data_IF_870214793293
#
_entry.id   IF_870214793293
#
_cell.length_a   1.000
_cell.length_b   1.000
_cell.length_c   1.000
_cell.angle_alpha   90.00
_cell.angle_beta   90.00
_cell.angle_gamma   90.00
#
_symmetry.space_group_name_H-M   'P 1'
#
loop_
_entity.id
_entity.type
_entity.pdbx_description
1 polymer ?
#
# COMPACT_ATOMS: atom_id res chain seq x y z
N UNK A 1 -13.60 -2.87 -15.94
CA UNK A 1 -11.95 -2.43 -15.52
C UNK A 1 -11.34 -1.95 -16.00
N UNK A 2 -10.27 -1.36 -16.48
CA UNK A 2 -9.46 -0.72 -17.72
C UNK A 2 -8.51 -2.01 -17.78
N UNK A 3 -8.21 -2.76 -18.68
CA UNK A 3 -7.48 -3.27 -19.31
C UNK A 3 -6.15 -2.57 -20.01
N UNK A 4 -5.47 -3.61 -19.39
CA UNK A 4 -3.22 -2.93 -19.55
C UNK A 4 -3.10 -2.87 -20.52
N UNK A 5 -2.76 -1.60 -21.56
CA UNK A 5 -2.57 -1.77 -23.32
C UNK A 5 -1.38 -1.60 -23.18
N UNK A 6 -0.20 -1.77 -22.81
CA UNK A 6 0.89 -1.85 -22.84
C UNK A 6 1.82 -2.99 -22.27
N UNK A 7 3.07 -3.28 -22.82
CA UNK A 7 3.79 -4.25 -22.65
C UNK A 7 4.37 -4.24 -21.42
N UNK A 8 3.18 -4.82 -20.43
CA UNK A 8 3.91 -4.78 -18.84
C UNK A 8 3.01 -6.09 -18.38
N UNK A 9 3.05 -7.18 -17.93
CA UNK A 9 2.12 -8.24 -17.22
C UNK A 9 1.79 -7.90 -15.68
N UNK A 10 0.67 -8.69 -15.28
CA UNK A 10 0.33 -7.65 -13.88
C UNK A 10 -0.04 -9.09 -13.02
N UNK A 11 0.06 -8.66 -12.40
CA UNK A 11 -0.39 -9.48 -10.52
C UNK A 11 -1.55 -9.45 -10.01
N UNK A 12 -2.44 -10.09 -10.26
CA UNK A 12 -3.86 -9.69 -9.84
C UNK A 12 -3.90 -10.36 -8.40
N UNK A 13 -4.55 -9.38 -7.24
CA UNK A 13 -5.21 -10.18 -6.19
C UNK A 13 -3.79 -9.73 -4.90
N UNK A 14 -4.21 -9.14 -4.28
CA UNK A 14 -3.40 -8.84 -3.08
C UNK A 14 -2.93 -10.05 -2.53
N UNK A 15 -3.53 -11.17 -2.09
CA UNK A 15 -3.68 -11.91 -1.19
C UNK A 15 -2.22 -13.02 -1.66
N UNK A 16 -2.88 -12.99 -3.38
CA UNK A 16 -1.81 -13.62 -4.15
C UNK A 16 -0.39 -13.02 -3.90
N UNK A 17 -0.49 -11.42 -4.31
CA UNK A 17 1.32 -11.06 -3.99
C UNK A 17 1.72 -11.32 -2.81
N UNK A 18 0.64 -10.71 -1.28
CA UNK A 18 1.38 -11.43 -0.41
C UNK A 18 2.12 -12.85 -0.31
N UNK A 19 1.39 -13.59 -0.40
CA UNK A 19 2.49 -15.28 -0.39
C UNK A 19 3.34 -15.38 -1.12
N UNK A 20 3.56 -14.44 -2.52
CA UNK A 20 4.94 -14.49 -2.89
C UNK A 20 5.90 -13.68 -2.32
N UNK A 21 5.49 -12.42 -1.58
CA UNK A 21 6.62 -12.02 -0.79
C UNK A 21 6.70 -12.41 0.39
N UNK A 22 5.57 -13.10 0.93
CA UNK A 22 6.26 -13.51 2.17
C UNK A 22 7.00 -15.01 2.55
N UNK A 23 6.96 -15.92 1.18
CA UNK A 23 7.69 -17.20 1.04
C UNK A 23 9.21 -16.16 0.51
N UNK A 24 9.39 -15.32 0.70
CA UNK A 24 10.68 -14.48 0.63
C UNK A 24 11.38 -14.12 2.29
N UNK A 25 12.63 -14.67 2.93
CA UNK A 25 12.88 -14.14 4.13
C UNK A 25 13.57 -12.76 4.08
N UNK A 26 13.91 -12.48 3.24
CA UNK A 26 14.28 -10.88 3.74
C UNK A 26 13.31 -9.52 3.32
N UNK A 27 12.22 -10.28 2.68
CA UNK A 27 10.71 -9.22 2.41
C UNK A 27 9.91 -9.45 3.71
N UNK A 28 9.59 -10.83 3.98
CA UNK A 28 8.84 -11.43 5.23
C UNK A 28 8.14 -10.85 6.24
N UNK A 29 9.69 -9.82 7.07
CA UNK A 29 9.65 -9.26 7.73
C UNK A 29 9.09 -8.05 7.77
N UNK A 30 8.56 -6.86 6.42
CA UNK A 30 8.11 -6.17 6.45
C UNK A 30 6.32 -6.25 5.58
N UNK A 31 6.10 -7.28 6.04
CA UNK A 31 4.54 -7.65 5.17
C UNK A 31 3.42 -7.76 6.65
N UNK A 32 2.84 -6.78 6.48
CA UNK A 32 1.68 -6.74 8.11
C UNK A 32 1.44 -8.31 7.48
N UNK A 33 0.75 -8.82 8.76
CA UNK A 33 0.52 -10.20 8.61
C UNK A 33 -1.54 -10.48 7.54
N UNK A 34 -1.51 -11.21 7.19
CA UNK A 34 -2.68 -11.05 6.43
C UNK A 34 -2.88 -12.58 6.08
N UNK A 35 -4.13 -12.65 5.99
CA UNK A 35 -4.69 -13.69 5.79
C UNK A 35 -6.58 -13.77 4.61
N UNK A 36 -6.96 -14.63 4.13
CA UNK A 36 -8.11 -14.62 3.76
C UNK A 36 -8.75 -14.62 4.29
N UNK A 37 -10.45 -14.02 4.18
CA UNK A 37 -11.59 -13.17 5.23
C UNK A 37 -12.42 -14.30 5.59
N UNK A 38 -12.71 -15.30 6.20
CA UNK A 38 -13.48 -16.04 6.72
C UNK A 38 -13.74 -15.84 8.10
N UNK A 39 -15.33 -16.56 8.53
CA UNK A 39 -15.16 -16.32 10.30
C UNK A 39 -14.84 -16.40 10.99
N UNK A 40 -13.80 -17.40 11.08
CA UNK A 40 -12.41 -18.20 11.97
C UNK A 40 -11.42 -16.86 11.87
N UNK A 41 -11.27 -16.77 10.67
CA UNK A 41 -9.71 -15.51 10.46
C UNK A 41 -10.28 -14.44 11.07
N UNK A 42 -11.18 -13.95 10.95
CA UNK A 42 -11.83 -12.57 11.21
C UNK A 42 -11.61 -12.47 12.94
N UNK A 43 -12.21 -13.89 13.35
CA UNK A 43 -11.89 -13.89 15.34
C UNK A 43 -10.80 -13.99 15.68
N UNK A 44 -9.87 -14.64 15.02
CA UNK A 44 -8.37 -14.64 15.14
C UNK A 44 -8.19 -13.80 15.00
N UNK A 45 -7.60 -12.83 13.91
CA UNK A 45 -7.32 -11.41 13.93
C UNK A 45 -7.57 -10.71 14.59
N UNK A 46 -9.24 -10.59 14.79
CA UNK A 46 -9.51 -9.87 16.35
C UNK A 46 -9.13 -9.87 17.68
N UNK A 47 -8.98 -10.67 18.03
CA UNK A 47 -8.28 -11.42 19.24
C UNK A 47 -6.40 -11.09 18.82
N UNK A 48 -5.92 -11.14 17.95
CA UNK A 48 -4.61 -11.23 18.41
C UNK A 48 -4.13 -9.65 17.86
N UNK A 49 -4.60 -8.60 16.85
CA UNK A 49 -4.38 -7.58 16.72
C UNK A 49 -5.55 -6.51 17.54
N UNK A 50 -5.12 -5.26 18.41
CA UNK A 50 -6.39 -4.52 18.47
C UNK A 50 -7.05 -3.55 16.81
N UNK A 51 -6.69 -3.79 16.00
CA UNK A 51 -6.99 -3.49 15.09
C UNK A 51 -6.44 -4.51 13.63
N UNK A 52 -7.70 -4.13 12.65
CA UNK A 52 -7.75 -5.01 11.25
C UNK A 52 -8.24 -4.39 10.44
N UNK A 53 -7.57 -4.25 9.19
CA UNK A 53 -8.24 -3.90 7.84
C UNK A 53 -9.00 -5.12 7.25
N UNK A 54 -9.87 -4.91 6.81
CA UNK A 54 -10.91 -5.46 5.61
C UNK A 54 -10.77 -5.58 4.40
N UNK A 55 -9.83 -5.85 3.68
CA UNK A 55 -10.00 -5.41 1.85
C UNK A 55 -10.45 -5.97 1.30
N UNK A 56 -10.79 -5.60 -0.06
CA UNK A 56 -11.25 -6.25 -1.37
C UNK A 56 -9.98 -6.71 -1.76
N UNK A 57 -9.77 -8.35 -2.09
CA UNK A 57 -8.41 -8.76 -2.85
C UNK A 57 -8.06 -8.48 -4.12
N UNK A 58 -9.45 -8.07 -4.96
CA UNK A 58 -8.89 -7.13 -6.30
C UNK A 58 -9.74 -5.61 -6.10
N UNK A 59 -9.41 -4.61 -6.13
CA UNK A 59 -9.73 -3.36 -6.25
C UNK A 59 -8.19 -1.96 -6.05
N UNK A 60 -9.12 -1.14 -6.23
CA UNK A 60 -7.90 0.40 -6.13
C UNK A 60 -8.73 1.31 -4.85
N UNK A 61 -7.15 2.02 -5.03
CA UNK A 61 -8.46 3.67 -4.22
C UNK A 61 -9.10 3.45 -3.16
N UNK A 62 -8.84 2.67 -1.91
CA UNK A 62 -8.99 2.08 -0.61
C UNK A 62 -11.03 2.02 -0.98
N UNK A 63 -11.32 2.11 -1.95
CA UNK A 63 -12.68 1.08 -1.98
C UNK A 63 -13.26 0.23 -1.65
N UNK A 64 -14.35 0.07 -0.79
CA UNK A 64 -14.59 -1.05 0.15
C UNK A 64 -13.35 -1.30 1.35
N UNK A 65 -12.64 -0.65 1.74
CA UNK A 65 -11.96 -1.18 2.68
C UNK A 65 -12.79 -0.46 4.07
N UNK A 66 -12.50 -1.53 5.41
CA UNK A 66 -13.25 -1.66 6.69
C UNK A 66 -12.10 -1.02 7.36
N UNK A 67 -12.02 -1.03 8.57
CA UNK A 67 -11.01 -0.86 9.88
C UNK A 67 -11.87 -1.94 10.66
N UNK A 68 -11.72 -2.56 11.97
CA UNK A 68 -12.29 -3.10 12.48
C UNK A 68 -11.20 -2.93 13.76
N UNK A 69 -12.13 -2.46 14.72
CA UNK A 69 -10.99 -2.36 15.90
C UNK A 69 -11.79 -3.16 17.24
N UNK A 70 -11.55 -4.09 17.98
CA UNK A 70 -12.20 -4.66 19.54
C UNK A 70 -11.91 -3.85 20.02
N UNK A 71 -13.18 -3.36 21.33
CA UNK A 71 -12.67 -2.78 22.28
C UNK A 71 -13.71 -3.66 23.27
N UNK A 72 -13.79 -3.18 24.85
CA UNK A 72 -14.61 -4.01 25.72
C UNK A 72 -16.20 -4.26 25.63
N UNK A 73 -17.00 -3.11 24.81
CA UNK A 73 -18.22 -3.79 24.71
C UNK A 73 -18.63 -4.42 23.09
N UNK A 74 -17.42 -4.75 22.58
CA UNK A 74 -17.24 -5.64 21.16
C UNK A 74 -16.28 -5.49 19.88
N UNK A 75 -17.30 -4.79 18.92
CA UNK A 75 -16.30 -4.28 17.69
C UNK A 75 -16.74 -3.47 17.12
N UNK A 76 -15.87 -2.08 16.58
CA UNK A 76 -16.20 -1.07 16.05
C UNK A 76 -15.86 -1.10 14.53
N UNK A 77 -16.84 -1.10 13.54
CA UNK A 77 -15.99 -0.85 11.62
C UNK A 77 -16.30 0.33 11.48
N UNK A 78 -15.13 0.64 10.55
CA UNK A 78 -15.06 2.42 9.98
C UNK A 78 -14.89 2.21 8.89
N UNK A 79 -15.64 2.70 8.27
CA UNK A 79 -15.56 2.70 6.23
C UNK A 79 -15.10 4.40 6.32
N UNK A 80 -15.15 4.61 4.82
CA UNK A 80 -14.50 6.13 4.57
C UNK A 80 -16.21 6.94 5.02
N UNK A 81 -17.52 6.41 4.69
CA UNK A 81 -18.87 6.97 4.77
C UNK A 81 -19.55 6.72 6.48
N UNK A 82 -19.13 5.35 6.83
CA UNK A 82 -20.16 4.91 7.96
C UNK A 82 -18.87 4.50 8.87
N UNK A 83 -19.67 4.79 10.34
CA UNK A 83 -19.17 3.88 11.71
C UNK A 83 -20.17 3.08 12.00
N UNK A 84 -20.17 2.14 12.38
CA UNK A 84 -20.88 1.01 13.33
C UNK A 84 -20.41 0.23 14.23
N UNK A 85 -21.03 -0.15 15.01
CA UNK A 85 -20.90 -0.83 16.05
C UNK A 85 -21.63 -2.30 16.64
N UNK A 86 -20.70 -3.51 17.12
CA UNK A 86 -21.49 -4.73 16.70
C UNK A 86 -20.76 -5.05 18.12
N UNK A 87 -21.92 -6.05 18.92
CA UNK A 87 -21.68 -6.37 20.15
C UNK A 87 -20.87 -7.68 19.91
N UNK A 88 -21.28 -8.55 19.09
CA UNK A 88 -20.16 -9.67 18.67
C UNK A 88 -19.97 -9.83 17.29
N UNK A 89 -19.03 -11.23 17.10
CA UNK A 89 -18.18 -11.27 16.21
C UNK A 89 -19.18 -11.92 14.69
N UNK A 90 -20.35 -12.46 15.32
CA UNK A 90 -21.62 -13.01 14.21
C UNK A 90 -21.92 -11.73 13.11
N UNK A 91 -22.47 -10.63 14.14
CA UNK A 91 -23.08 -9.97 13.81
C UNK A 91 -22.15 -9.28 12.97
N UNK A 92 -20.98 -9.06 13.27
CA UNK A 92 -19.87 -8.03 12.60
C UNK A 92 -19.77 -9.00 11.34
N UNK A 93 -19.56 -10.27 10.96
CA UNK A 93 -18.95 -11.42 10.31
C UNK A 93 -20.36 -11.45 9.42
N UNK A 94 -21.78 -11.56 9.47
CA UNK A 94 -23.05 -11.45 8.69
C UNK A 94 -23.11 -10.12 7.58
N UNK A 95 -22.75 -8.90 9.00
CA UNK A 95 -22.56 -7.51 8.26
C UNK A 95 -21.66 -7.86 6.92
N UNK A 96 -20.06 -8.14 7.34
CA UNK A 96 -19.49 -7.98 6.32
C UNK A 96 -19.53 -8.68 5.11
N UNK A 97 -20.52 -10.39 5.29
CA UNK A 97 -20.63 -11.14 4.50
C UNK A 97 -21.95 -10.59 3.52
N UNK A 98 -22.91 -9.96 3.88
CA UNK A 98 -24.33 -9.20 3.09
C UNK A 98 -23.46 -7.88 2.27
N UNK A 99 -22.61 -7.39 2.97
CA UNK A 99 -21.62 -6.12 1.81
C UNK A 99 -20.73 -6.11 0.90
N UNK A 100 -20.61 -7.85 1.35
CA UNK A 100 -19.52 -7.81 0.13
C UNK A 100 -19.89 -7.93 -1.31
N UNK A 101 -18.64 -7.54 -2.58
CA UNK A 101 -19.31 -7.30 -3.68
C UNK A 101 -17.96 -8.38 -4.17
N UNK A 102 -17.06 -8.30 -3.81
CA UNK A 102 -15.82 -9.21 -4.10
C UNK A 102 -15.10 -10.26 -2.91
N UNK A 103 -14.44 -11.21 -3.31
CA UNK A 103 -13.47 -12.11 -2.02
C UNK A 103 -12.75 -11.08 -1.25
N UNK A 104 -12.48 -11.11 -0.16
CA UNK A 104 -11.79 -9.70 0.65
C UNK A 104 -11.01 -11.00 1.22
N UNK A 105 -9.80 -10.25 2.03
CA UNK A 105 -8.70 -10.22 2.96
C UNK A 105 -8.85 -10.01 4.15
N UNK A 106 -8.01 -9.97 4.95
CA UNK A 106 -7.63 -9.69 6.22
C UNK A 106 -6.47 -9.42 6.63
N UNK A 107 -5.86 -8.06 7.11
CA UNK A 107 -4.23 -7.71 7.06
C UNK A 107 -4.59 -6.61 8.78
N UNK A 108 -3.81 -7.08 9.69
CA UNK A 108 -3.11 -6.54 10.74
C UNK A 108 -3.22 -5.16 10.07
N UNK A 109 -3.97 -4.38 11.34
CA UNK A 109 -3.58 -2.77 10.84
C UNK A 109 -2.03 -1.84 11.36
N UNK A 110 -1.44 -1.70 10.50
CA UNK A 110 -0.14 -0.75 10.58
C UNK A 110 -0.45 0.66 11.18
N UNK A 111 0.15 0.88 12.37
CA UNK A 111 0.05 2.76 13.26
C UNK A 111 0.89 3.37 12.36
N UNK A 112 0.44 4.00 11.37
CA UNK A 112 1.19 5.10 10.97
C UNK A 112 2.26 5.56 11.38
N UNK A 113 3.38 6.13 11.18
CA UNK A 113 3.97 7.34 11.19
C UNK A 113 3.54 8.59 11.23
N UNK A 114 3.53 9.25 11.95
CA UNK A 114 3.01 10.77 11.68
C UNK A 114 3.64 12.14 11.77
N UNK A 115 3.76 13.05 10.87
CA UNK A 115 4.59 14.27 10.31
C UNK A 115 3.27 15.09 11.06
N UNK A 116 3.61 15.98 11.89
CA UNK A 116 2.70 17.44 12.17
C UNK A 116 1.40 16.85 12.83
N UNK A 117 1.56 15.57 13.07
CA UNK A 117 -0.24 14.74 13.71
C UNK A 117 -0.70 13.99 12.79
N UNK A 118 -0.50 14.22 11.33
CA UNK A 118 -1.02 13.53 10.30
C UNK A 118 -0.46 12.27 9.71
N UNK A 119 -1.27 11.26 9.58
CA UNK A 119 -0.42 9.88 9.36
C UNK A 119 -0.25 9.94 7.94
N UNK A 120 1.21 9.53 7.30
CA UNK A 120 1.46 9.04 6.00
C UNK A 120 2.05 8.00 5.43
N UNK A 121 1.97 7.57 3.90
CA UNK A 121 2.54 6.30 3.79
C UNK A 121 3.29 6.81 2.75
N UNK A 122 4.24 6.01 1.77
CA UNK A 122 5.06 6.46 1.07
C UNK A 122 5.03 5.55 -0.38
N UNK A 123 4.95 6.47 -1.56
CA UNK A 123 4.42 5.70 -2.55
C UNK A 123 5.97 5.22 -3.61
N UNK A 124 6.86 4.25 -3.49
CA UNK A 124 8.07 4.21 -4.46
C UNK A 124 7.68 3.90 -5.81
N UNK A 125 7.83 3.96 -6.92
CA UNK A 125 7.65 3.63 -8.23
C UNK A 125 8.87 2.64 -8.45
N UNK A 126 8.71 1.73 -9.36
CA UNK A 126 10.29 1.09 -9.56
C UNK A 126 9.55 0.71 -10.90
N UNK A 127 10.76 0.77 -12.28
CA UNK A 127 10.55 0.35 -13.62
C UNK A 127 11.63 -0.29 -14.20
N UNK A 128 11.16 -0.94 -15.28
CA UNK A 128 12.58 -1.24 -15.84
C UNK A 128 12.35 -1.04 -17.38
N UNK A 129 13.21 -0.74 -17.97
CA UNK A 129 13.59 -0.29 -19.78
C UNK A 129 13.20 -1.90 -20.34
N UNK A 130 12.63 -2.06 -21.45
CA UNK A 130 13.13 -3.63 -22.01
C UNK A 130 14.64 -4.02 -21.96
N UNK A 131 14.69 -5.27 -21.65
CA UNK A 131 16.34 -5.58 -21.50
C UNK A 131 17.16 -5.15 -20.51
N UNK A 132 16.22 -3.82 -19.22
CA UNK A 132 17.17 -3.11 -18.50
C UNK A 132 16.92 -3.62 -16.64
N UNK A 133 17.74 -3.04 -15.93
CA UNK A 133 17.88 -3.41 -14.91
C UNK A 133 16.14 -2.85 -13.86
N UNK A 134 15.47 -3.31 -12.89
CA UNK A 134 14.40 -2.28 -12.20
C UNK A 134 15.52 -1.19 -11.47
N UNK A 135 14.88 -0.31 -11.22
CA UNK A 135 15.27 0.87 -10.90
C UNK A 135 14.22 1.73 -10.30
N UNK A 136 14.79 2.59 -9.15
CA UNK A 136 13.53 3.03 -8.58
C UNK A 136 13.53 4.76 -9.19
N UNK A 137 12.49 4.62 -10.15
CA UNK A 137 12.18 5.86 -10.78
C UNK A 137 11.77 7.18 -10.02
N UNK A 138 11.42 6.64 -8.20
CA UNK A 138 10.72 8.18 -7.58
C UNK A 138 10.27 7.85 -6.31
N UNK A 139 10.12 7.89 -5.35
CA UNK A 139 9.73 8.06 -4.21
C UNK A 139 8.33 9.37 -3.61
N UNK A 140 7.50 9.14 -3.12
CA UNK A 140 7.03 10.18 -2.69
C UNK A 140 6.05 9.61 -1.73
N UNK A 141 5.40 11.08 -0.55
CA UNK A 141 4.75 10.56 0.28
C UNK A 141 3.22 11.40 0.07
N UNK A 142 2.50 10.54 0.59
CA UNK A 142 1.27 10.62 0.64
C UNK A 142 0.54 10.89 2.25
N UNK A 143 0.52 12.20 2.65
CA UNK A 143 0.16 12.76 3.72
C UNK A 143 -1.31 12.58 4.36
N UNK A 144 -2.05 11.94 4.75
CA UNK A 144 -3.26 12.17 4.91
C UNK A 144 -4.03 12.95 5.77
N UNK A 145 -5.58 12.93 5.88
CA UNK A 145 -6.01 14.23 6.96
C UNK A 145 -6.08 13.08 8.35
N UNK A 146 -6.47 14.16 9.25
CA UNK A 146 -6.63 13.20 10.48
C UNK A 146 -8.33 12.43 10.52
N UNK A 147 -8.20 11.38 11.47
CA UNK A 147 -8.95 10.50 11.18
C UNK A 147 -9.77 9.78 10.06
N UNK A 148 -9.47 9.78 8.67
CA UNK A 148 -9.23 9.09 7.94
C UNK A 148 -8.57 7.42 8.23
N UNK A 149 -9.55 6.60 7.93
CA UNK A 149 -9.05 5.02 7.80
C UNK A 149 -7.86 4.74 6.93
N UNK A 150 -7.53 5.60 5.72
CA UNK A 150 -6.66 5.51 4.57
C UNK A 150 -5.49 6.81 4.43
N UNK A 151 -4.91 6.55 3.99
CA UNK A 151 -4.19 7.76 3.62
C UNK A 151 -4.36 7.76 1.78
N UNK A 152 -5.03 7.62 0.98
CA UNK A 152 -4.75 7.35 -0.27
C UNK A 152 -5.35 8.95 -0.48
N UNK A 153 -4.20 9.46 -1.87
CA UNK A 153 -4.62 11.03 -2.18
C UNK A 153 -6.22 11.37 -2.91
N UNK A 154 -6.73 10.47 -3.38
CA UNK A 154 -8.29 10.19 -3.85
C UNK A 154 -9.13 10.78 -2.89
N UNK A 155 -8.54 10.43 -1.25
CA UNK A 155 -9.14 10.98 -0.12
C UNK A 155 -9.19 11.93 0.26
N UNK A 156 -8.54 12.90 -0.31
CA UNK A 156 -7.81 14.13 0.33
C UNK A 156 -6.60 14.35 1.22
N UNK A 157 -5.70 13.56 0.16
CA UNK A 157 -4.55 13.19 1.13
C UNK A 157 -3.64 14.04 -0.03
N UNK A 158 -2.26 14.92 0.55
CA UNK A 158 -1.32 15.74 -0.26
C UNK A 158 -0.18 14.87 -0.61
N UNK A 159 0.12 14.89 -1.65
CA UNK A 159 1.37 14.09 -2.13
C UNK A 159 2.58 14.72 -2.11
N UNK A 160 3.34 14.95 -1.67
CA UNK A 160 5.07 15.78 -1.10
C UNK A 160 5.79 14.71 -1.71
N UNK A 161 7.41 15.89 -1.79
CA UNK A 161 8.43 15.47 -2.16
C UNK A 161 8.82 14.50 -0.62
N UNK A 162 10.01 13.73 -1.02
CA UNK A 162 10.50 12.99 0.32
C UNK A 162 10.93 14.22 1.05
N UNK A 163 12.17 15.48 0.56
CA UNK A 163 12.78 16.25 1.13
C UNK A 163 11.86 16.99 1.83
N UNK A 164 10.27 17.51 1.32
CA UNK A 164 9.64 18.19 2.10
C UNK A 164 9.04 17.40 3.63
N UNK A 165 9.20 16.60 3.09
CA UNK A 165 8.18 15.47 4.54
C UNK A 165 9.45 15.04 5.83
N UNK A 166 10.87 15.21 4.72
CA UNK A 166 11.93 14.97 5.51
C UNK A 166 12.22 16.02 6.73
N UNK A 167 12.27 17.46 6.09
CA UNK A 167 12.22 18.46 6.52
C UNK A 167 11.11 18.96 8.01
N UNK A 168 9.60 18.25 7.25
CA UNK A 168 8.55 18.41 8.46
C UNK A 168 9.04 17.35 9.71
N UNK A 169 9.70 16.18 9.51
CA UNK A 169 9.95 15.12 10.12
C UNK A 169 11.43 15.69 11.03
N UNK A 170 12.39 16.71 10.94
CA UNK A 170 13.13 17.48 11.27
C UNK A 170 13.96 16.47 11.40
N UNK A 171 14.18 15.52 10.27
CA UNK A 171 15.82 14.73 10.10
C UNK A 171 16.81 15.27 9.80
N UNK A 172 17.87 14.86 10.08
CA UNK A 172 19.00 15.22 9.59
C UNK A 172 19.45 14.73 8.04
N UNK A 173 20.46 15.85 7.00
CA UNK A 173 20.46 14.84 5.50
C UNK A 173 20.61 13.41 5.48
N UNK A 174 21.36 12.66 6.27
CA UNK A 174 22.02 11.72 6.63
C UNK A 174 20.78 10.27 7.55
N UNK A 175 20.08 10.93 8.00
CA UNK A 175 18.81 9.78 8.41
C UNK A 175 18.08 10.09 7.33
N UNK A 176 17.70 11.08 6.34
CA UNK A 176 17.03 11.35 5.40
C UNK A 176 16.94 10.39 3.87
N UNK A 177 18.93 10.12 4.05
CA UNK A 177 19.37 9.45 2.93
C UNK A 177 19.12 8.03 3.29
N UNK A 178 19.52 7.49 4.66
CA UNK A 178 19.51 6.17 5.48
C UNK A 178 17.76 5.89 4.58
N UNK A 179 16.68 6.55 4.98
CA UNK A 179 15.72 6.11 4.82
C UNK A 179 15.15 5.74 3.57
N UNK A 180 15.68 6.99 2.84
CA UNK A 180 15.42 6.55 1.36
C UNK A 180 16.10 5.41 0.88
N UNK A 181 17.45 4.86 1.04
CA UNK A 181 18.00 4.21 0.70
C UNK A 181 17.36 2.90 1.34
N UNK A 182 17.07 2.66 2.09
CA UNK A 182 16.10 1.39 2.79
C UNK A 182 14.88 1.33 2.06
N UNK A 183 14.11 2.36 1.88
CA UNK A 183 13.19 2.00 1.08
C UNK A 183 12.70 1.55 -0.39
N UNK A 184 14.25 2.49 -1.14
CA UNK A 184 14.63 1.79 -2.46
C UNK A 184 15.14 0.67 -2.69
N UNK A 185 15.85 0.18 -1.47
CA UNK A 185 16.45 -1.40 -1.69
C UNK A 185 15.62 -2.33 -1.54
N UNK A 186 14.06 -1.92 -0.56
CA UNK A 186 13.15 -2.73 -0.08
C UNK A 186 12.44 -2.60 -1.20
N UNK A 187 11.90 -1.40 -2.10
CA UNK A 187 11.08 -1.38 -3.66
C UNK A 187 12.10 -2.38 -4.44
N UNK A 188 12.96 -1.93 -5.10
CA UNK A 188 14.02 -3.02 -5.80
C UNK A 188 13.95 -4.55 -5.35
N UNK A 189 14.09 -4.63 -4.13
CA UNK A 189 13.91 -6.22 -3.55
C UNK A 189 12.43 -6.83 -3.87
N UNK A 190 11.41 -5.94 -3.73
CA UNK A 190 9.91 -6.77 -3.85
C UNK A 190 9.80 -6.96 -5.11
N UNK A 191 10.16 -5.70 -6.23
CA UNK A 191 10.08 -6.22 -7.68
C UNK A 191 10.97 -7.37 -8.10
N UNK A 192 12.34 -7.70 -7.89
CA UNK A 192 12.65 -9.05 -8.37
C UNK A 192 12.19 -9.98 -7.39
N UNK A 193 11.62 -10.29 -6.57
CA UNK A 193 11.00 -11.44 -6.14
C UNK A 193 9.90 -11.56 -7.00
N UNK A 194 8.94 -10.35 -7.30
CA UNK A 194 7.39 -10.39 -7.83
C UNK A 194 7.78 -11.43 -9.63
N UNK A 195 9.25 -10.63 -9.72
CA UNK A 195 9.68 -10.66 -11.49
C UNK A 195 9.74 -12.00 -11.74
N UNK A 196 10.13 -12.44 -10.53
CA UNK A 196 10.99 -14.21 -10.18
C UNK A 196 9.61 -15.03 -10.59
N UNK A 197 8.34 -14.94 -9.55
CA UNK A 197 7.27 -15.13 -9.89
C UNK A 197 6.52 -15.15 -11.15
N UNK A 198 6.83 -13.99 -11.67
CA UNK A 198 5.93 -13.73 -12.78
C UNK A 198 6.68 -13.12 -13.96
N UNK A 199 7.08 -13.54 -15.32
CA UNK A 199 7.95 -12.61 -15.89
C UNK A 199 6.69 -11.71 -16.87
N UNK A 200 8.18 -10.73 -17.51
CA UNK A 200 7.09 -9.94 -18.21
C UNK A 200 6.44 -8.51 -17.20
N UNK A 201 6.76 -8.30 -16.25
CA UNK A 201 6.54 -7.02 -15.51
C UNK A 201 7.11 -6.11 -15.34
N UNK A 202 6.96 -4.99 -16.04
CA UNK A 202 7.99 -3.66 -16.33
C UNK A 202 7.94 -2.63 -14.95
N UNK A 203 6.62 -2.57 -14.75
CA UNK A 203 6.28 -1.52 -13.49
C UNK A 203 5.53 -1.80 -12.53
N UNK A 204 5.90 -1.23 -11.07
CA UNK A 204 5.52 -1.47 -9.78
C UNK A 204 5.12 0.18 -9.32
N UNK A 205 4.09 0.05 -8.38
CA UNK A 205 3.54 1.24 -7.47
C UNK A 205 3.70 0.29 -6.42
N UNK A 206 4.46 0.85 -5.38
CA UNK A 206 4.90 0.18 -3.77
C UNK A 206 4.16 0.92 -3.34
N UNK A 207 3.32 0.69 -2.07
CA UNK A 207 2.79 1.36 -0.92
C UNK A 207 3.69 1.22 -0.01
N UNK A 208 4.35 1.90 0.96
CA UNK A 208 4.95 1.29 2.01
C UNK A 208 4.18 2.35 2.69
N UNK A 209 4.49 2.17 4.29
CA UNK A 209 4.48 2.85 5.58
C UNK A 209 5.35 2.60 6.67
N UNK A 210 5.77 3.39 7.88
CA UNK A 210 6.87 3.33 8.71
C UNK A 210 5.58 3.03 9.72
N UNK A 211 6.15 2.10 10.42
CA UNK A 211 5.26 1.82 11.96
C UNK A 211 5.95 3.04 12.62
N UNK A 212 4.81 3.61 13.58
CA UNK A 212 4.86 4.84 14.55
C UNK A 212 6.12 4.25 15.71
N UNK A 213 5.56 2.87 16.30
CA UNK A 213 6.25 2.03 16.87
C UNK A 213 7.52 1.54 17.52
N UNK A 214 7.39 0.63 16.18
CA UNK A 214 8.39 -0.30 15.69
C UNK A 214 9.34 0.55 15.01
N UNK A 215 9.32 1.60 14.39
CA UNK A 215 10.09 2.33 13.21
C UNK A 215 10.45 1.44 11.90
N UNK A 216 9.99 0.07 11.73
CA UNK A 216 9.85 -0.58 10.80
C UNK A 216 9.68 -0.12 9.99
N UNK A 217 9.57 -0.48 8.08
CA UNK A 217 9.40 -0.34 7.49
C UNK A 217 8.01 -1.53 6.91
N UNK A 218 7.01 -1.14 6.30
CA UNK A 218 6.19 -1.92 6.24
C UNK A 218 4.92 -1.65 4.45
N UNK A 219 5.26 -3.13 4.10
CA UNK A 219 4.84 -3.07 2.66
C UNK A 219 3.35 -3.10 2.85
N UNK A 220 2.35 -1.97 2.22
CA UNK A 220 1.36 -1.76 2.88
C UNK A 220 0.54 -2.60 1.12
N UNK A 221 0.72 -2.12 0.02
CA UNK A 221 0.44 -2.88 -1.23
C UNK A 221 1.40 -2.79 -2.43
N UNK A 222 1.29 -3.30 -3.03
CA UNK A 222 2.04 -3.40 -4.54
C UNK A 222 0.93 -3.76 -5.50
N UNK A 223 1.09 -2.55 -6.50
CA UNK A 223 -0.15 -2.66 -7.76
C UNK A 223 1.04 -2.96 -9.19
N UNK A 224 0.95 -3.76 -9.75
CA UNK A 224 1.45 -3.51 -11.04
C UNK A 224 0.86 -4.01 -12.53
N UNK A 225 -0.60 -3.40 -12.05
CA UNK A 225 -1.72 -3.63 -13.12
C UNK A 225 -1.59 -1.90 -13.44
N UNK A 226 -1.47 -0.73 -13.08
CA UNK A 226 -1.58 0.84 -13.68
C UNK A 226 -1.07 1.23 -12.36
N UNK A 227 0.08 1.66 -11.79
CA UNK A 227 0.36 2.30 -11.18
C UNK A 227 0.10 3.76 -11.30
N UNK A 228 -0.36 4.75 -11.01
CA UNK A 228 -0.95 6.20 -11.09
C UNK A 228 0.43 7.20 -10.73
N UNK A 229 0.87 7.76 -11.82
CA UNK A 229 2.01 8.67 -12.24
C UNK A 229 1.50 9.81 -11.91
N UNK A 230 0.47 10.09 -13.04
CA UNK A 230 0.06 11.62 -12.77
C UNK A 230 0.18 12.46 -11.76
N UNK A 231 -0.62 11.81 -10.66
CA UNK A 231 -1.06 12.89 -9.31
C UNK A 231 0.66 13.24 -9.15
N UNK A 232 2.08 12.73 -9.68
CA UNK A 232 3.51 13.02 -9.55
C UNK A 232 3.48 14.59 -10.02
N UNK A 233 3.09 14.81 -11.34
CA UNK A 233 3.43 15.88 -12.04
C UNK A 233 3.22 17.11 -11.36
N UNK A 234 2.46 17.60 -10.80
CA UNK A 234 2.13 19.15 -9.90
C UNK A 234 3.55 19.06 -8.97
N UNK A 235 3.95 17.94 -8.67
CA UNK A 235 4.65 17.74 -6.95
C UNK A 235 6.40 17.64 -7.83
N UNK A 236 6.33 17.11 -8.43
CA UNK A 236 7.84 16.71 -9.20
C UNK A 236 7.77 16.90 -10.55
N UNK A 237 7.89 17.83 -11.73
CA UNK A 237 7.97 17.62 -13.12
C UNK A 237 8.95 16.66 -13.58
N UNK A 238 10.26 16.82 -13.12
CA UNK A 238 11.35 15.97 -13.22
C UNK A 238 11.48 14.09 -13.10
N UNK A 239 10.70 14.12 -11.73
CA UNK A 239 10.59 12.93 -11.65
C UNK A 239 9.40 11.87 -12.21
N UNK A 240 8.04 12.93 -12.77
CA UNK A 240 7.25 12.52 -13.62
C UNK A 240 7.89 11.69 -14.68
N UNK A 241 8.74 13.21 -15.54
CA UNK A 241 9.44 13.47 -17.05
C UNK A 241 10.04 11.74 -16.66
N UNK A 242 10.98 11.16 -15.86
CA UNK A 242 11.68 10.42 -16.02
C UNK A 242 11.17 9.21 -15.66
N UNK A 243 9.71 8.70 -14.89
CA UNK A 243 8.79 8.12 -14.74
C UNK A 243 8.42 7.39 -16.21
N UNK A 244 7.91 8.64 -17.19
CA UNK A 244 7.31 8.84 -18.55
C UNK A 244 8.20 8.40 -19.49
N UNK A 245 9.37 8.63 -19.31
CA UNK A 245 10.34 7.87 -20.34
C UNK A 245 10.61 6.98 -19.84
N UNK A 246 10.49 5.81 -18.85
CA UNK A 246 10.58 4.89 -18.82
C UNK A 246 9.34 3.76 -19.31
N UNK A 247 8.38 4.58 -18.70
CA UNK A 247 6.66 3.97 -19.54
C UNK A 247 6.60 3.84 -20.45
N UNK A 248 7.20 4.87 -21.99
CA UNK A 248 6.92 4.76 -22.48
C UNK A 248 7.79 3.62 -23.83
N UNK A 249 8.76 3.30 -23.02
CA UNK A 249 9.95 2.27 -23.69
C UNK A 249 9.36 0.95 -23.57
N UNK A 250 8.09 1.06 -22.80
CA UNK A 250 7.11 -0.21 -22.90
C UNK A 250 6.03 0.06 -23.60
N UNK A 251 5.54 1.01 -24.08
CA UNK A 251 3.96 1.54 -24.62
C UNK A 251 3.47 1.96 -24.27
N UNK A 252 3.64 2.87 -22.88
CA UNK A 252 2.17 3.46 -21.67
C UNK A 252 2.68 5.14 -22.49
N UNK A 253 1.74 5.42 -22.88
CA UNK A 253 1.14 6.35 -23.80
C UNK A 253 0.87 7.58 -22.51
N UNK A 254 -0.24 6.92 -21.60
CA UNK A 254 -0.60 7.98 -20.85
C UNK A 254 -0.45 7.74 -18.79
N UNK A 255 0.02 8.73 -18.38
CA UNK A 255 0.15 8.57 -16.75
C UNK A 255 -0.58 8.29 -16.04
#
# INVERSE_FOLDING_TARGET
>A
MSTKNYNSTTLVGKLKVYHYLAANHRVNKHLPYTVSFSKKNLKQMTELFRAVYIKPNVGSQGIGIYKVEKGEGGFTLRSTKKLRQFTDIQALYRYLLRNKKKKLLIQQAVRLERVQGNPYDLRAMVQRKPKGKWTCTGIVAKIGKPNKIVTNYHQGGKIVRMSRLFNQLQLTPEEGEERLRKIRGSALQIARVLSARKSGMREMGIDFAVDEESKQLMVLEVNSRQPQLYPIKPVDRAMYNRMMSYARSYGRKRG
#
